data_IF_251764466008
#
_entry.id   IF_251764466008
#
_cell.length_a   1.000
_cell.length_b   1.000
_cell.length_c   1.000
_cell.angle_alpha   90.00
_cell.angle_beta   90.00
_cell.angle_gamma   90.00
#
_symmetry.space_group_name_H-M   'P 1'
#
loop_
_entity.id
_entity.type
_entity.pdbx_description
1 polymer ?
#
# COMPACT_ATOMS: atom_id res chain seq x y z
N UNK A 1 -7.66 14.26 -12.10
CA UNK A 1 -7.46 13.95 -10.59
C UNK A 1 -5.94 13.12 -10.45
N UNK A 2 -5.37 14.06 -9.47
CA UNK A 2 -4.15 13.42 -9.54
C UNK A 2 -3.86 12.28 -8.15
N UNK A 3 -3.72 11.43 -8.58
CA UNK A 3 -3.09 10.03 -7.30
C UNK A 3 -1.77 9.42 -7.30
N UNK A 4 -1.23 9.83 -5.91
CA UNK A 4 -0.04 9.34 -5.84
C UNK A 4 -0.55 7.75 -5.06
N UNK A 5 -0.11 7.05 -6.15
CA UNK A 5 0.13 5.33 -5.91
C UNK A 5 0.79 4.90 -4.95
N UNK A 6 1.01 4.31 -3.61
CA UNK A 6 1.83 3.25 -3.08
C UNK A 6 1.92 2.50 -3.51
N UNK A 7 3.24 2.21 -4.47
CA UNK A 7 4.38 1.24 -5.29
C UNK A 7 4.39 -0.10 -4.03
N UNK A 8 4.82 0.29 -2.88
CA UNK A 8 5.39 -0.44 -1.82
C UNK A 8 5.57 -1.51 -1.42
N UNK A 9 4.21 -2.26 -2.10
CA UNK A 9 4.03 -3.82 -1.93
C UNK A 9 3.97 -4.30 -3.27
N UNK A 10 4.49 -3.23 -4.57
CA UNK A 10 4.30 -4.12 -5.97
C UNK A 10 5.72 -5.03 -6.37
N UNK A 11 6.97 -4.41 -5.50
CA UNK A 11 7.90 -5.57 -5.38
C UNK A 11 7.42 -7.14 -4.58
N UNK A 12 6.77 -6.89 -3.92
CA UNK A 12 6.50 -8.34 -3.69
C UNK A 12 6.11 -9.87 -4.52
N UNK A 13 7.01 -10.57 -4.73
CA UNK A 13 6.70 -11.75 -5.44
C UNK A 13 5.30 -12.49 -4.99
N UNK A 14 4.48 -11.98 -3.73
CA UNK A 14 3.25 -12.72 -3.73
C UNK A 14 2.27 -12.65 -4.03
N UNK A 15 0.83 -13.09 -3.65
CA UNK A 15 -0.59 -12.47 -4.13
C UNK A 15 -0.82 -11.33 -3.85
N UNK A 16 -0.43 -10.08 -2.91
CA UNK A 16 -0.19 -8.98 -2.67
C UNK A 16 0.54 -7.95 -3.11
N UNK A 17 1.61 -8.60 -4.06
CA UNK A 17 2.47 -7.77 -5.29
C UNK A 17 1.81 -7.93 -6.25
N UNK A 18 1.01 -8.98 -6.90
CA UNK A 18 0.30 -9.21 -8.29
C UNK A 18 -0.89 -8.54 -8.11
N UNK A 19 -1.69 -8.56 -6.82
CA UNK A 19 -2.80 -7.50 -6.60
C UNK A 19 -2.63 -6.07 -6.53
N UNK A 20 -1.50 -5.32 -5.93
CA UNK A 20 -0.97 -4.07 -6.27
C UNK A 20 -0.54 -3.64 -7.66
N UNK A 21 0.23 -4.52 -8.61
CA UNK A 21 0.98 -4.51 -9.89
C UNK A 21 -0.76 -4.32 -10.85
N UNK A 22 -1.90 -5.27 -10.36
CA UNK A 22 -2.97 -5.18 -11.27
C UNK A 22 -3.94 -4.19 -10.89
N UNK A 23 -4.44 -3.36 -9.61
CA UNK A 23 -4.68 -2.28 -9.26
C UNK A 23 -4.42 -0.84 -10.00
N UNK A 24 -2.69 -1.13 -9.73
CA UNK A 24 -2.08 0.37 -10.44
C UNK A 24 -2.24 0.30 -11.59
N UNK A 25 -2.50 -1.08 -13.03
CA UNK A 25 -2.66 -0.69 -14.06
C UNK A 25 -4.57 -0.33 -14.36
N UNK A 26 -4.96 -1.09 -14.04
CA UNK A 26 -6.94 -1.02 -13.83
C UNK A 26 -6.46 0.73 -13.31
N UNK A 27 -6.15 1.27 -12.68
CA UNK A 27 -5.99 2.73 -12.62
C UNK A 27 -5.74 3.40 -13.18
N UNK A 28 -4.94 3.49 -13.70
CA UNK A 28 -3.67 3.81 -14.83
C UNK A 28 -4.54 3.74 -16.57
N UNK A 29 -5.22 2.98 -16.54
CA UNK A 29 -6.80 2.37 -17.73
C UNK A 29 -7.50 3.58 -17.00
N UNK A 30 -7.98 4.27 -16.16
CA UNK A 30 -9.10 5.28 -16.00
C UNK A 30 -8.53 6.99 -16.73
N UNK A 31 -9.19 7.39 -17.80
CA UNK A 31 -9.04 8.81 -18.27
C UNK A 31 -8.87 9.76 -17.27
N UNK A 32 -10.04 9.66 -16.24
CA UNK A 32 -10.00 10.81 -15.33
C UNK A 32 -8.87 10.69 -13.93
N UNK A 33 -8.05 9.89 -13.81
CA UNK A 33 -6.99 9.80 -12.93
C UNK A 33 -5.47 9.94 -13.85
N UNK A 34 -5.01 10.57 -13.13
CA UNK A 34 -3.11 10.90 -13.31
C UNK A 34 -3.00 9.77 -12.64
N UNK A 35 -2.56 9.02 -12.98
CA UNK A 35 -1.48 8.33 -12.07
C UNK A 35 -0.20 8.65 -11.48
N UNK A 36 0.41 9.08 -10.59
CA UNK A 36 1.73 9.51 -10.33
C UNK A 36 2.34 8.26 -9.21
N UNK A 37 3.30 7.91 -9.61
CA UNK A 37 3.89 6.70 -8.76
C UNK A 37 4.95 7.62 -7.71
N UNK A 38 5.66 6.70 -6.34
CA UNK A 38 6.76 7.36 -5.85
C UNK A 38 7.54 6.90 -6.30
N UNK A 39 8.64 7.24 -5.86
CA UNK A 39 9.90 6.64 -5.50
C UNK A 39 9.75 5.21 -5.33
N UNK A 40 10.05 3.92 -6.00
CA UNK A 40 9.85 3.09 -4.87
C UNK A 40 11.57 2.86 -4.03
N UNK A 41 10.83 3.32 -2.64
CA UNK A 41 11.79 2.90 -1.49
C UNK A 41 12.75 1.52 -0.90
N UNK A 42 12.26 0.49 -1.80
CA UNK A 42 12.39 -0.95 -1.58
C UNK A 42 13.89 -1.35 -2.57
N UNK A 43 14.75 -1.61 -2.06
CA UNK A 43 16.02 -2.28 -2.96
C UNK A 43 16.17 -3.58 -3.23
N UNK A 44 15.05 -4.17 -3.36
CA UNK A 44 14.81 -5.53 -3.36
C UNK A 44 13.62 -6.20 -2.99
N UNK A 45 13.44 -7.55 -3.52
CA UNK A 45 12.85 -8.16 -2.73
C UNK A 45 12.94 -8.92 -1.20
N UNK A 46 14.57 -8.59 -0.91
CA UNK A 46 14.89 -9.34 0.00
C UNK A 46 14.61 -8.33 1.37
N UNK A 47 13.66 -6.71 1.66
CA UNK A 47 13.49 -5.91 2.18
C UNK A 47 11.72 -6.56 2.58
N UNK A 48 11.10 -7.47 2.00
CA UNK A 48 9.98 -7.78 2.40
C UNK A 48 9.73 -9.07 2.88
N UNK A 49 11.17 -9.25 3.15
CA UNK A 49 11.18 -10.90 3.65
C UNK A 49 11.88 -10.87 5.24
N UNK A 50 10.74 -10.29 5.99
CA UNK A 50 10.84 -9.80 7.42
C UNK A 50 10.97 -11.54 8.33
N UNK A 51 10.82 -12.86 7.82
CA UNK A 51 11.23 -13.60 8.45
C UNK A 51 12.44 -14.24 8.30
N UNK A 52 13.02 -13.80 7.49
CA UNK A 52 14.69 -13.73 7.30
C UNK A 52 15.84 -13.36 7.64
N UNK A 53 15.43 -11.82 8.36
CA UNK A 53 16.21 -10.95 8.76
C UNK A 53 16.21 -10.79 10.68
N UNK A 54 17.29 -10.86 10.66
CA UNK A 54 18.34 -11.17 12.19
C UNK A 54 17.23 -9.85 12.54
N UNK A 55 17.22 -9.68 14.45
CA UNK A 55 16.01 -8.71 15.01
C UNK A 55 16.65 -7.16 14.55
N UNK A 56 18.03 -6.99 14.60
CA UNK A 56 18.33 -5.42 14.09
C UNK A 56 17.97 -5.43 12.65
N UNK A 57 17.47 -6.12 11.38
CA UNK A 57 17.29 -5.68 10.38
C UNK A 57 15.57 -5.61 10.24
N UNK A 58 15.12 -6.54 11.38
CA UNK A 58 13.48 -6.17 11.39
C UNK A 58 13.12 -4.77 12.31
N UNK A 59 13.76 -4.64 13.01
CA UNK A 59 14.04 -3.15 13.50
C UNK A 59 14.10 -1.70 12.50
N UNK A 60 15.17 -1.82 11.58
CA UNK A 60 15.33 -1.05 10.60
C UNK A 60 14.55 -1.34 9.60
N UNK A 61 13.92 -2.63 8.96
CA UNK A 61 13.00 -2.75 8.34
C UNK A 61 11.34 -1.76 8.56
N UNK A 62 11.00 -2.21 10.09
CA UNK A 62 9.57 -1.69 10.45
C UNK A 62 10.00 -0.28 10.26
N UNK A 63 11.19 0.61 10.98
CA UNK A 63 11.51 2.10 11.29
C UNK A 63 11.21 2.41 9.68
N UNK A 64 12.27 2.29 8.47
CA UNK A 64 11.57 2.43 7.69
C UNK A 64 10.41 2.59 7.17
N UNK A 65 9.30 1.55 7.07
CA UNK A 65 8.06 1.53 6.81
C UNK A 65 7.50 2.58 8.06
N UNK A 66 7.62 2.52 8.79
CA UNK A 66 6.84 3.86 9.59
C UNK A 66 7.26 5.00 8.79
N UNK A 67 8.74 4.94 8.98
CA UNK A 67 8.62 6.39 7.92
C UNK A 67 8.51 7.01 6.64
N UNK A 68 8.03 5.65 5.81
CA UNK A 68 7.75 5.80 4.83
C UNK A 68 5.87 6.41 4.72
N UNK A 69 5.12 6.24 6.03
CA UNK A 69 3.73 6.64 5.81
C UNK A 69 3.54 7.62 6.93
N UNK A 70 4.34 8.34 7.67
CA UNK A 70 4.51 9.19 8.20
C UNK A 70 5.21 10.35 7.39
N UNK A 71 6.01 9.85 7.25
CA UNK A 71 7.07 10.87 6.37
C UNK A 71 7.01 11.52 5.05
N UNK A 72 7.70 9.91 4.11
CA UNK A 72 8.11 9.85 2.77
C UNK A 72 6.39 10.48 1.45
N UNK A 73 5.35 9.65 1.83
CA UNK A 73 4.42 9.31 1.51
C UNK A 73 3.70 10.73 1.95
N UNK A 74 3.42 11.23 2.31
CA UNK A 74 2.80 12.83 2.52
C UNK A 74 3.16 13.93 2.03
N UNK A 75 4.69 13.81 2.11
CA UNK A 75 5.84 14.64 1.16
C UNK A 75 5.55 14.51 0.19
N UNK A 76 5.55 13.04 -0.61
CA UNK A 76 5.28 12.90 -2.02
C UNK A 76 4.21 13.47 -2.87
N UNK A 77 3.22 13.34 -1.73
CA UNK A 77 1.86 13.82 -2.61
C UNK A 77 1.80 15.33 -2.66
N UNK A 78 1.97 16.05 -1.32
CA UNK A 78 2.29 17.62 -1.55
C UNK A 78 3.21 17.78 -3.02
N UNK A 79 4.18 17.29 -2.73
CA UNK A 79 5.47 17.97 -3.64
C UNK A 79 4.56 18.03 -4.83
N UNK A 80 4.16 16.82 -5.35
CA UNK A 80 3.54 16.16 -6.40
C UNK A 80 2.48 16.90 -6.64
N UNK A 81 1.77 17.82 -5.81
CA UNK A 81 0.24 18.44 -5.71
C UNK A 81 -1.15 17.14 -6.36
N UNK A 82 -0.53 16.04 -5.64
CA UNK A 82 -1.53 15.23 -5.66
C UNK A 82 -3.06 15.69 -4.95
N UNK A 83 -3.93 15.24 -5.76
CA UNK A 83 -5.38 15.12 -4.78
C UNK A 83 -6.19 14.36 -3.75
N UNK A 84 -5.50 12.90 -4.11
CA UNK A 84 -5.43 12.15 -3.11
C UNK A 84 -4.37 11.05 -3.13
N UNK A 85 -4.15 10.31 -2.14
CA UNK A 85 -3.13 8.83 -2.17
C UNK A 85 -3.88 7.24 -1.84
N UNK A 86 -3.69 6.84 -3.04
CA UNK A 86 -3.91 5.24 -2.77
C UNK A 86 -3.13 4.28 -2.40
N UNK A 87 -3.41 3.88 -0.97
CA UNK A 87 -2.74 2.77 -0.80
C UNK A 87 -2.96 1.32 -0.97
N UNK A 88 -2.83 0.50 -1.58
CA UNK A 88 -3.12 -0.76 -1.78
C UNK A 88 -2.72 -1.78 -0.75
N UNK A 89 -2.83 -1.55 0.51
CA UNK A 89 -2.30 -2.20 2.15
C UNK A 89 -3.35 -1.63 2.99
N UNK A 90 -3.12 -2.26 4.19
CA UNK A 90 -4.19 -2.01 5.27
C UNK A 90 -3.50 -0.76 6.70
N UNK A 91 -1.76 -0.21 5.95
CA UNK A 91 -1.76 0.88 5.77
C UNK A 91 -1.75 1.81 4.95
N UNK A 92 -1.74 3.45 5.49
CA UNK A 92 -1.98 4.51 4.59
C UNK A 92 -1.18 5.77 6.03
N UNK A 93 -1.27 6.96 5.21
CA UNK A 93 -0.62 7.90 5.80
C UNK A 93 -1.01 8.26 6.71
N UNK A 94 -0.12 8.04 7.98
CA UNK A 94 -0.54 8.20 9.31
C UNK A 94 0.01 9.92 9.77
N UNK A 95 -0.34 10.78 9.02
CA UNK A 95 -0.10 12.07 8.97
C UNK A 95 -0.41 13.29 7.88
N UNK A 96 -0.92 14.06 7.66
CA UNK A 96 -1.22 15.11 6.58
C UNK A 96 -2.41 15.37 5.80
N UNK A 97 -3.06 16.34 5.36
CA UNK A 97 -4.61 16.06 5.13
C UNK A 97 -4.53 16.15 3.72
N UNK A 98 -3.82 15.21 2.64
CA UNK A 98 -4.20 14.60 1.51
C UNK A 98 -4.94 13.26 1.65
N UNK A 99 -6.40 13.76 1.32
CA UNK A 99 -7.40 12.44 1.54
C UNK A 99 -6.62 10.81 0.91
N UNK A 100 -6.88 10.13 2.00
CA UNK A 100 -6.04 8.58 1.63
C UNK A 100 -6.77 7.47 1.79
N UNK A 101 -6.57 6.37 0.63
CA UNK A 101 -7.78 5.73 0.07
C UNK A 101 -6.88 3.71 0.80
N UNK A 102 -6.96 3.47 1.99
CA UNK A 102 -6.40 2.00 2.24
C UNK A 102 -7.44 0.79 1.43
N UNK A 103 -6.55 -0.10 1.26
CA UNK A 103 -6.81 -1.47 0.91
C UNK A 103 -7.38 -2.61 2.19
N UNK A 104 -8.33 -2.68 2.27
CA UNK A 104 -8.48 -4.02 3.71
C UNK A 104 -8.74 -5.08 3.19
N UNK A 105 -7.32 -6.35 3.29
CA UNK A 105 -7.37 -7.70 3.16
C UNK A 105 -8.26 -8.49 4.15
N UNK A 106 -9.45 -8.17 3.64
CA UNK A 106 -10.57 -9.18 5.19
C UNK A 106 -10.54 -10.62 5.12
N UNK A 107 -9.73 -11.40 5.49
CA UNK A 107 -9.59 -12.98 5.66
C UNK A 107 -10.59 -14.03 6.90
N UNK A 108 -11.15 -12.92 7.55
CA UNK A 108 -11.79 -13.45 8.33
C UNK A 108 -13.13 -14.29 7.90
N UNK A 109 -13.60 -13.84 6.61
CA UNK A 109 -14.31 -15.35 6.11
C UNK A 109 -13.73 -16.28 5.96
N UNK A 110 -12.73 -16.39 5.86
CA UNK A 110 -11.92 -17.90 5.49
C UNK A 110 -11.59 -18.77 6.88
N UNK A 111 -11.72 -18.30 7.85
CA UNK A 111 -11.45 -18.37 9.51
C UNK A 111 -12.33 -18.45 10.53
N UNK A 112 -13.44 -17.48 9.84
CA UNK A 112 -14.55 -17.45 10.99
C UNK A 112 -15.79 -17.05 10.24
N UNK A 113 -15.81 -18.16 8.82
CA UNK A 113 -16.76 -18.13 7.78
C UNK A 113 -18.57 -17.98 8.68
N UNK A 114 -18.67 -18.34 9.68
CA UNK A 114 -19.73 -18.66 10.45
C UNK A 114 -20.51 -17.34 11.23
N UNK A 115 -19.42 -16.13 11.06
CA UNK A 115 -20.02 -14.38 11.33
C UNK A 115 -20.00 -13.90 10.46
N UNK A 116 -20.34 -14.47 9.57
CA UNK A 116 -21.06 -13.73 7.71
C UNK A 116 -22.50 -14.13 7.79
N UNK A 117 -23.50 -12.52 7.93
CA UNK A 117 -24.83 -12.93 7.60
C UNK A 117 -24.69 -13.70 6.55
N UNK A 118 -26.01 -14.83 6.93
CA UNK A 118 -25.94 -15.21 5.68
C UNK A 118 -27.17 -14.44 4.91
N UNK A 119 -27.06 -14.14 4.51
CA UNK A 119 -27.93 -13.13 3.03
C UNK A 119 -28.63 -14.69 2.44
N UNK A 120 -30.18 -14.70 2.96
CA UNK A 120 -30.70 -15.73 2.25
C UNK A 120 -30.85 -15.37 1.11
N UNK A 121 -30.39 -16.14 0.01
CA UNK A 121 -30.76 -16.48 -1.59
C UNK A 121 -31.97 -16.79 -1.57
#
# INVERSE_FOLDING_TARGET
MGVLYDDFLAANPAGTGTFVRGLRAALAARPAIELVTGRSHLNGTSELDVGAKRMLGRAGAAASHLRHYLRDLPADARNQRCDAIFCPTSLGPLRGGTPSYITVFDLSPLTHAGTLDRSSG
#
